data_IF_095826099835
#
_entry.id   IF_095826099835
#
_cell.length_a   1.000
_cell.length_b   1.000
_cell.length_c   1.000
_cell.angle_alpha   90.00
_cell.angle_beta   90.00
_cell.angle_gamma   90.00
#
_symmetry.space_group_name_H-M   'P 1'
#
loop_
_entity.id
_entity.type
_entity.pdbx_description
1 polymer ?
#
# COMPACT_ATOMS: atom_id res chain seq x y z
N UNK A 1 -0.44 32.16 -4.67
CA UNK A 1 0.36 31.21 -5.32
C UNK A 1 0.23 30.70 -6.50
N UNK A 2 0.55 31.37 -7.65
CA UNK A 2 0.07 30.82 -8.84
C UNK A 2 0.43 29.66 -9.58
N UNK A 3 -0.60 28.27 -10.09
CA UNK A 3 -0.82 27.31 -10.45
C UNK A 3 0.27 27.34 -11.86
N UNK A 4 1.18 26.84 -11.97
CA UNK A 4 1.60 26.97 -13.32
C UNK A 4 1.07 25.63 -14.39
N UNK A 5 0.27 25.67 -14.74
CA UNK A 5 -0.68 24.51 -15.68
C UNK A 5 -0.41 24.48 -16.86
N UNK A 6 1.39 24.51 -17.30
CA UNK A 6 1.55 24.82 -18.60
C UNK A 6 2.31 23.68 -18.84
N UNK A 7 1.07 22.90 -20.04
CA UNK A 7 1.07 21.54 -20.80
C UNK A 7 1.91 20.68 -20.52
N UNK A 8 1.10 19.82 -19.32
CA UNK A 8 1.40 18.35 -19.36
C UNK A 8 0.01 17.99 -20.21
N UNK A 9 0.25 17.23 -21.02
CA UNK A 9 -0.26 16.18 -22.11
C UNK A 9 -1.25 15.39 -21.02
N UNK A 10 -2.46 15.66 -21.60
CA UNK A 10 -3.84 14.69 -20.63
C UNK A 10 -4.06 13.33 -21.21
N UNK A 11 -3.01 12.13 -20.32
CA UNK A 11 -2.92 11.21 -20.55
C UNK A 11 -4.57 10.50 -20.65
N UNK A 12 -4.28 9.51 -21.72
CA UNK A 12 -5.61 8.61 -22.19
C UNK A 12 -6.17 7.76 -21.37
N UNK A 13 -5.21 7.27 -20.27
CA UNK A 13 -5.43 5.98 -19.42
C UNK A 13 -4.44 6.03 -17.91
N UNK A 14 -4.98 6.20 -16.76
CA UNK A 14 -4.26 5.84 -15.66
C UNK A 14 -3.45 4.65 -15.73
N UNK A 15 -2.68 4.41 -14.99
CA UNK A 15 -1.89 2.86 -14.62
C UNK A 15 -3.17 2.30 -13.71
N UNK A 16 -3.10 0.91 -13.68
CA UNK A 16 -3.99 0.33 -12.98
C UNK A 16 -3.76 0.07 -11.49
N UNK A 17 -2.41 0.36 -11.13
CA UNK A 17 -1.74 0.23 -9.91
C UNK A 17 -0.57 1.06 -9.32
N UNK A 18 -0.60 1.90 -9.00
CA UNK A 18 0.74 2.37 -8.16
C UNK A 18 2.22 1.46 -7.91
N UNK A 19 2.23 0.25 -7.36
CA UNK A 19 3.28 -0.22 -6.98
C UNK A 19 2.75 -1.77 -6.70
N UNK A 20 3.90 -2.65 -6.76
CA UNK A 20 3.86 -3.69 -6.86
C UNK A 20 4.92 -4.71 -5.86
N UNK A 21 4.97 -5.06 -4.99
CA UNK A 21 5.98 -5.17 -3.94
C UNK A 21 5.54 -7.12 -3.75
N UNK A 22 6.36 -8.04 -2.77
CA UNK A 22 6.18 -8.44 -2.68
C UNK A 22 6.78 -8.79 -0.69
N UNK A 23 6.04 -9.32 0.15
CA UNK A 23 6.33 -9.44 1.61
C UNK A 23 7.18 -10.85 1.75
N UNK A 24 7.65 -10.74 2.81
CA UNK A 24 8.65 -11.86 3.80
C UNK A 24 7.93 -13.05 3.90
N UNK A 25 6.94 -13.43 3.91
CA UNK A 25 5.49 -14.26 3.63
C UNK A 25 4.99 -14.96 2.21
N UNK A 26 5.95 -15.00 1.26
CA UNK A 26 5.72 -14.47 -0.28
C UNK A 26 3.55 -14.02 -0.26
N UNK A 27 3.70 -12.99 0.57
CA UNK A 27 2.27 -12.11 0.26
C UNK A 27 2.62 -10.65 -0.36
N UNK A 28 1.61 -10.78 -1.54
CA UNK A 28 1.80 -9.65 -3.19
C UNK A 28 0.78 -8.41 -2.65
N UNK A 29 1.59 -7.47 -2.57
CA UNK A 29 1.09 -6.11 -2.36
C UNK A 29 0.50 -5.00 -3.38
N UNK A 30 -0.68 -4.95 -3.62
CA UNK A 30 -0.63 -4.04 -4.64
C UNK A 30 -1.25 -2.82 -4.68
N UNK A 31 -0.71 -1.87 -4.70
CA UNK A 31 -1.30 -0.09 -4.29
C UNK A 31 -1.98 0.21 -5.54
N UNK A 32 -3.15 0.91 -4.57
CA UNK A 32 -4.22 1.62 -5.61
C UNK A 32 -3.49 3.01 -6.07
N UNK A 33 -3.36 3.28 -7.43
CA UNK A 33 -3.15 4.46 -8.19
C UNK A 33 -3.43 5.64 -8.03
N UNK A 34 -2.64 6.12 -6.97
CA UNK A 34 -3.10 7.66 -6.52
C UNK A 34 -2.86 8.91 -8.02
N UNK A 35 -3.89 9.44 -7.87
CA UNK A 35 -4.37 10.48 -9.31
C UNK A 35 -3.44 11.67 -8.63
N UNK A 36 -3.27 12.76 -9.29
CA UNK A 36 -2.63 13.62 -8.41
C UNK A 36 -3.86 14.91 -7.90
N UNK A 37 -4.61 14.65 -8.18
CA UNK A 37 -5.83 15.33 -7.33
C UNK A 37 -6.75 14.40 -6.94
N UNK A 38 -6.14 13.43 -5.91
CA UNK A 38 -7.23 12.45 -5.24
C UNK A 38 -6.26 12.62 -4.21
N UNK A 39 -7.16 13.19 -3.00
CA UNK A 39 -6.98 13.44 -1.50
C UNK A 39 -7.11 11.66 -0.90
N UNK A 40 -5.83 11.60 -0.58
CA UNK A 40 -5.81 10.26 0.29
C UNK A 40 -4.97 10.66 1.85
N UNK A 41 -5.39 9.80 2.69
CA UNK A 41 -4.69 10.12 4.05
C UNK A 41 -3.01 9.13 4.10
N UNK A 42 -3.55 8.17 2.69
CA UNK A 42 -2.29 6.56 2.87
C UNK A 42 -2.63 6.73 1.33
N UNK A 43 -1.47 5.18 1.22
CA UNK A 43 -1.61 4.53 0.11
C UNK A 43 -2.24 3.18 0.34
N UNK A 44 -3.57 2.83 -0.75
CA UNK A 44 -4.47 1.44 -0.14
C UNK A 44 -3.83 0.37 -1.00
N UNK A 45 -3.62 -0.93 -0.14
CA UNK A 45 -3.00 -1.49 -0.86
C UNK A 45 -3.93 -2.90 -0.69
N UNK A 46 -4.15 -3.78 -1.52
CA UNK A 46 -4.58 -4.92 -2.00
C UNK A 46 -3.55 -5.90 -1.75
N UNK A 47 -4.03 -6.88 -0.58
CA UNK A 47 -2.99 -8.47 -0.15
C UNK A 47 -3.75 -8.90 -0.89
N UNK A 48 -2.34 -10.14 -1.50
CA UNK A 48 -3.00 -11.02 -2.00
C UNK A 48 -1.58 -12.41 -1.06
N UNK A 49 -2.17 -13.78 -1.13
CA UNK A 49 -1.41 -14.79 -0.97
C UNK A 49 -0.70 -15.29 -2.06
N UNK A 50 0.42 -16.45 -1.64
CA UNK A 50 1.41 -16.34 -3.09
C UNK A 50 0.15 -17.49 -4.35
N UNK A 51 -0.57 -17.86 -3.81
CA UNK A 51 -1.65 -18.36 -4.86
C UNK A 51 -2.72 -17.09 -5.87
N UNK A 52 -2.72 -16.33 -5.41
CA UNK A 52 -3.25 -15.23 -5.70
C UNK A 52 -4.92 -14.78 -5.08
N UNK A 53 -5.21 -15.34 -3.83
CA UNK A 53 -6.80 -14.88 -3.17
C UNK A 53 -6.23 -13.56 -2.50
N UNK A 54 -7.01 -13.03 -2.63
CA UNK A 54 -7.11 -11.56 -1.65
C UNK A 54 -7.49 -11.76 0.12
N UNK A 55 -6.48 -11.65 0.32
CA UNK A 55 -6.21 -11.52 1.84
C UNK A 55 -7.14 -10.07 2.88
N UNK A 56 -7.30 -9.12 2.07
CA UNK A 56 -7.74 -7.94 2.67
C UNK A 56 -7.17 -6.30 1.76
N UNK A 57 -7.28 -5.36 2.66
CA UNK A 57 -6.67 -4.43 2.46
C UNK A 57 -5.75 -4.00 3.68
N UNK A 58 -4.73 -3.25 3.38
CA UNK A 58 -3.51 -2.28 4.35
C UNK A 58 -3.95 -0.84 3.65
N UNK A 59 -3.67 0.00 4.79
CA UNK A 59 -3.82 1.34 4.40
C UNK A 59 -2.27 2.14 5.09
N UNK A 60 -1.35 2.22 4.10
CA UNK A 60 0.28 2.88 4.94
C UNK A 60 -0.51 4.55 5.25
N UNK A 61 0.33 5.15 6.06
CA UNK A 61 0.88 6.57 6.23
C UNK A 61 1.18 7.14 4.86
N UNK A 62 0.96 8.24 4.36
CA UNK A 62 1.36 8.82 3.29
C UNK A 62 2.41 9.37 3.34
N UNK A 63 3.27 9.38 3.84
CA UNK A 63 4.81 9.75 3.81
C UNK A 63 5.66 8.48 3.62
N UNK A 64 5.01 7.33 3.40
CA UNK A 64 5.74 6.16 4.04
C UNK A 64 5.69 5.73 2.23
N UNK A 65 7.35 5.87 2.03
CA UNK A 65 7.49 4.98 0.67
C UNK A 65 8.27 3.80 1.54
N UNK A 66 7.58 2.43 0.72
CA UNK A 66 8.07 1.28 1.25
C UNK A 66 9.30 0.69 0.69
N UNK A 67 10.19 0.00 1.26
CA UNK A 67 11.27 -0.82 0.76
C UNK A 67 11.12 -1.55 1.54
N UNK A 68 10.57 -2.21 2.50
CA UNK A 68 10.65 -3.82 2.64
C UNK A 68 9.19 -3.96 3.33
N UNK A 69 8.58 -5.28 3.55
CA UNK A 69 7.68 -5.37 4.02
C UNK A 69 8.27 -6.98 4.80
N UNK A 70 8.01 -6.70 6.25
CA UNK A 70 8.24 -8.28 6.83
C UNK A 70 7.53 -8.93 7.72
N UNK A 71 7.46 -9.87 8.18
CA UNK A 71 6.43 -10.57 9.09
C UNK A 71 5.98 -9.79 9.75
N UNK A 72 6.27 -8.83 10.68
CA UNK A 72 5.63 -7.78 11.89
C UNK A 72 5.83 -6.63 11.63
N UNK A 73 6.35 -6.25 10.23
CA UNK A 73 6.81 -4.51 10.08
C UNK A 73 7.02 -4.76 8.58
N UNK A 74 6.71 -2.72 8.48
CA UNK A 74 6.73 -2.27 7.43
C UNK A 74 8.23 -1.11 7.78
N UNK A 75 9.03 -1.39 6.53
CA UNK A 75 10.26 -0.54 6.53
C UNK A 75 10.33 0.20 5.49
N UNK A 76 10.61 1.64 5.54
CA UNK A 76 10.92 2.60 4.72
C UNK A 76 10.95 3.85 4.68
N UNK A 77 10.91 4.64 3.51
CA UNK A 77 11.27 6.07 3.94
C UNK A 77 10.09 6.73 4.69
N UNK A 78 10.09 7.47 5.68
CA UNK A 78 8.95 8.48 5.72
C UNK A 78 10.05 9.92 6.87
N UNK A 79 8.75 11.42 6.41
CA UNK A 79 9.70 12.77 7.00
C UNK A 79 8.98 12.88 8.11
N UNK A 80 9.55 13.94 8.77
CA UNK A 80 8.58 14.38 10.28
C UNK A 80 8.32 15.22 9.86
N UNK A 81 7.98 16.65 11.16
CA UNK A 81 7.52 17.87 10.64
C UNK A 81 8.31 18.99 10.56
N UNK A 82 9.70 18.07 10.29
CA UNK A 82 10.15 19.05 10.21
C UNK A 82 10.94 18.76 8.36
N UNK A 83 10.31 18.09 7.97
CA UNK A 83 10.38 17.48 6.18
C UNK A 83 11.92 16.33 6.38
N UNK A 84 12.71 16.11 7.54
CA UNK A 84 13.55 15.25 7.64
C UNK A 84 13.55 14.09 7.12
N UNK A 85 14.56 13.30 6.05
CA UNK A 85 13.85 11.78 6.12
C UNK A 85 14.75 11.38 6.51
N UNK A 86 14.10 10.23 7.25
CA UNK A 86 14.20 9.01 8.02
C UNK A 86 13.94 7.56 7.43
N UNK A 87 14.38 6.95 7.60
CA UNK A 87 14.49 5.26 7.43
C UNK A 87 13.22 5.23 8.85
N UNK A 88 12.43 4.86 9.09
CA UNK A 88 11.49 4.29 10.13
C UNK A 88 10.73 2.98 9.72
N UNK A 89 10.41 2.27 10.49
CA UNK A 89 9.79 0.97 11.08
C UNK A 89 8.28 0.86 11.77
N UNK A 90 7.52 0.54 11.05
CA UNK A 90 5.97 0.69 11.48
C UNK A 90 5.75 -1.08 11.91
N UNK A 91 5.16 -0.98 12.89
CA UNK A 91 4.87 -2.74 13.45
C UNK A 91 3.51 -2.46 12.66
N UNK A 92 3.32 -4.15 11.58
CA UNK A 92 2.51 -4.94 11.26
C UNK A 92 1.82 -5.95 12.17
N UNK A 93 0.63 -5.52 12.07
CA UNK A 93 -0.39 -6.36 12.61
C UNK A 93 -1.21 -7.35 11.62
N UNK A 94 -1.15 -8.34 11.53
CA UNK A 94 -1.88 -8.97 10.73
C UNK A 94 -3.11 -9.86 11.64
N UNK A 95 -4.13 -9.68 10.93
CA UNK A 95 -5.10 -10.47 11.16
C UNK A 95 -4.90 -12.10 11.26
N UNK A 96 -5.15 -12.80 12.66
CA UNK A 96 -5.61 -14.63 12.72
C UNK A 96 -6.77 -14.66 11.46
N UNK A 97 -6.10 -16.08 10.45
CA UNK A 97 -7.29 -16.35 9.75
C UNK A 97 -8.56 -16.20 10.23
N UNK A 98 -9.56 -15.73 9.39
CA UNK A 98 -10.94 -16.37 10.36
C UNK A 98 -11.15 -17.75 9.94
N UNK A 99 -11.08 -18.30 11.14
CA UNK A 99 -11.58 -20.29 11.28
C UNK A 99 -12.33 -19.99 10.30
N UNK A 100 -12.24 -21.47 9.39
CA UNK A 100 -13.29 -21.72 8.30
C UNK A 100 -14.31 -21.76 8.96
N UNK A 101 -15.57 -21.16 8.74
CA UNK A 101 -16.63 -21.87 9.08
C UNK A 101 -16.75 -22.92 8.48
N UNK A 102 -16.88 -24.16 9.06
CA UNK A 102 -17.26 -25.34 8.91
C UNK A 102 -18.69 -25.21 8.00
N UNK A 103 -18.47 -25.68 6.57
CA UNK A 103 -19.41 -25.76 5.40
C UNK A 103 -20.24 -27.07 6.80
N UNK A 104 -21.53 -26.70 6.91
CA UNK A 104 -22.53 -27.27 7.28
C UNK A 104 -22.79 -28.57 6.49
N UNK A 105 -22.44 -29.93 7.17
CA UNK A 105 -22.90 -30.95 6.41
C UNK A 105 -24.25 -31.13 6.35
N UNK A 106 -24.32 -31.45 5.42
CA UNK A 106 -25.99 -32.20 4.98
C UNK A 106 -27.57 -31.66 5.43
#
# INVERSE_FOLDING_TARGET
>A
MTAVAANVPLVDAFPAFGAVVGDALDHLWVAEFKRPADEYEGTVWTVFDGEGRMLGLVQTPEILTVFEIGEDYILGEGTDDLAVEYVKMWGLVRGVEAEAVPEGGD
#
